data_IF_192550850293
#
_entry.id   IF_192550850293
#
_cell.length_a   1.000
_cell.length_b   1.000
_cell.length_c   1.000
_cell.angle_alpha   90.00
_cell.angle_beta   90.00
_cell.angle_gamma   90.00
#
_symmetry.space_group_name_H-M   'P 1'
#
loop_
_entity.id
_entity.type
_entity.pdbx_description
1 polymer ?
#
# COMPACT_ATOMS: atom_id res chain seq x y z
N UNK A 1 -6.01 9.67 34.98
CA UNK A 1 -6.35 9.11 33.49
C UNK A 1 -7.15 8.16 33.67
N UNK A 2 -7.96 8.11 32.92
CA UNK A 2 -9.20 7.14 33.33
C UNK A 2 -8.80 6.08 32.47
N UNK A 3 -8.99 4.96 33.68
CA UNK A 3 -8.92 3.23 33.42
C UNK A 3 -9.59 2.37 32.50
N UNK A 4 -9.78 3.21 31.82
CA UNK A 4 -10.68 2.58 30.86
C UNK A 4 -10.66 2.68 29.27
N UNK A 5 -10.82 1.78 28.61
CA UNK A 5 -10.33 1.97 26.82
C UNK A 5 -9.52 0.84 26.47
N UNK A 6 -9.71 0.97 24.53
CA UNK A 6 -8.69 0.00 24.23
C UNK A 6 -8.08 0.73 23.04
N UNK A 7 -6.56 0.14 22.77
CA UNK A 7 -5.87 0.85 22.36
C UNK A 7 -5.36 0.19 20.99
N UNK A 8 -5.81 0.42 19.44
CA UNK A 8 -5.54 0.32 18.29
C UNK A 8 -4.31 0.39 17.77
N UNK A 9 -3.82 -0.35 17.27
CA UNK A 9 -2.33 0.60 16.81
C UNK A 9 -2.06 -0.70 15.13
N UNK A 10 -1.60 0.20 14.27
CA UNK A 10 -1.49 0.10 13.23
C UNK A 10 -0.52 -0.34 12.84
N UNK A 11 0.01 -1.73 12.57
CA UNK A 11 0.97 -2.09 12.25
C UNK A 11 2.02 -1.73 11.39
N UNK A 12 3.09 -1.21 10.89
CA UNK A 12 3.98 -0.20 10.15
C UNK A 12 4.55 -1.88 9.18
N UNK A 13 5.28 -1.23 8.43
CA UNK A 13 6.27 -2.31 7.67
C UNK A 13 7.19 -2.96 8.26
N UNK A 14 7.22 -3.34 9.74
CA UNK A 14 8.22 -3.95 10.69
C UNK A 14 6.92 -4.48 11.55
N UNK A 15 6.06 -4.91 10.97
CA UNK A 15 4.80 -5.58 11.87
C UNK A 15 5.70 -6.65 12.47
N UNK A 16 6.30 -7.69 12.31
CA UNK A 16 6.35 -9.10 12.95
C UNK A 16 7.75 -8.56 14.35
N UNK A 17 8.63 -7.35 14.13
CA UNK A 17 9.32 -7.03 14.81
C UNK A 17 8.83 -5.78 15.91
N UNK A 18 7.91 -5.63 15.80
CA UNK A 18 6.85 -4.77 16.53
C UNK A 18 6.13 -5.78 17.78
N UNK A 19 5.83 -6.65 16.97
CA UNK A 19 5.60 -8.01 18.19
C UNK A 19 5.60 -7.91 19.66
N UNK A 20 6.96 -7.96 19.88
CA UNK A 20 7.51 -7.45 21.40
C UNK A 20 6.61 -6.66 22.05
N UNK A 21 6.83 -5.44 20.83
CA UNK A 21 6.64 -4.06 21.87
C UNK A 21 4.73 -4.00 22.13
N UNK A 22 4.23 -4.30 21.12
CA UNK A 22 2.71 -4.67 21.71
C UNK A 22 2.25 -5.66 22.64
N UNK A 23 3.29 -6.85 22.80
CA UNK A 23 3.15 -7.49 23.80
C UNK A 23 3.35 -7.09 25.46
N UNK A 24 4.71 -5.75 25.68
CA UNK A 24 4.93 -5.13 26.72
C UNK A 24 3.61 -4.15 26.96
N UNK A 25 3.28 -3.57 25.42
CA UNK A 25 2.53 -2.57 26.02
C UNK A 25 0.91 -2.98 26.64
N UNK A 26 0.36 -4.13 26.04
CA UNK A 26 -0.05 -4.63 26.67
C UNK A 26 -0.47 -5.57 28.00
N UNK A 27 1.01 -5.92 28.84
CA UNK A 27 1.62 -5.85 30.05
C UNK A 27 1.19 -4.77 30.34
N UNK A 28 1.64 -3.56 30.31
CA UNK A 28 2.35 -2.53 31.11
C UNK A 28 0.81 -1.72 30.95
N UNK A 29 0.36 -1.36 30.34
CA UNK A 29 -1.21 -0.85 30.32
C UNK A 29 -2.57 -1.66 30.80
N UNK A 30 -2.25 -3.41 30.90
CA UNK A 30 -3.44 -4.03 31.04
C UNK A 30 -4.89 -3.74 30.13
N UNK A 31 -4.42 -3.24 28.86
CA UNK A 31 -5.81 -2.86 28.31
C UNK A 31 -5.71 -3.57 27.07
N UNK A 32 -6.72 -3.84 26.34
CA UNK A 32 -7.30 -4.56 25.30
C UNK A 32 -6.17 -3.49 24.17
N UNK A 33 -5.32 -4.31 23.69
CA UNK A 33 -4.69 -3.78 22.10
C UNK A 33 -5.14 -4.80 20.87
N UNK A 34 -5.78 -3.97 20.24
CA UNK A 34 -6.10 -4.54 18.46
C UNK A 34 -4.95 -4.30 17.76
N UNK A 35 -4.10 -5.14 17.51
CA UNK A 35 -3.72 -5.13 16.09
C UNK A 35 -4.27 -5.06 14.16
N UNK A 36 -3.85 -3.99 13.98
CA UNK A 36 -4.27 -3.36 12.85
C UNK A 36 -3.06 -3.45 11.69
N UNK A 37 -3.21 -4.18 10.43
CA UNK A 37 -4.26 -5.07 10.32
C UNK A 37 -3.70 -6.66 10.10
N UNK A 38 -3.96 -7.87 10.68
CA UNK A 38 -3.54 -9.08 10.39
C UNK A 38 -4.10 -9.32 8.42
N UNK A 39 -2.60 -9.35 7.64
CA UNK A 39 -2.79 -9.47 6.28
C UNK A 39 -2.01 -10.18 5.86
N UNK A 40 -2.51 -10.89 4.29
CA UNK A 40 -1.84 -11.44 4.00
C UNK A 40 -0.88 -10.58 2.82
N UNK A 41 -0.14 -10.91 2.78
CA UNK A 41 1.06 -10.06 1.44
C UNK A 41 1.67 -10.98 0.79
N UNK A 42 2.00 -11.13 -0.54
CA UNK A 42 2.47 -11.93 -1.13
C UNK A 42 4.33 -12.25 -1.02
N UNK A 43 5.12 -10.71 -0.94
CA UNK A 43 6.17 -10.35 -0.39
C UNK A 43 6.87 -11.44 0.87
N UNK A 44 5.59 -11.53 1.81
CA UNK A 44 6.20 -11.91 3.36
C UNK A 44 4.56 -13.17 3.32
N UNK A 45 5.39 -13.96 2.88
CA UNK A 45 3.70 -14.88 3.30
C UNK A 45 3.00 -15.67 4.22
N UNK A 46 4.24 -15.56 5.06
CA UNK A 46 4.39 -15.85 6.86
C UNK A 46 3.87 -14.97 7.63
N UNK A 47 3.69 -13.54 7.19
CA UNK A 47 3.68 -12.47 8.20
C UNK A 47 2.55 -12.43 8.57
N UNK A 48 0.89 -12.97 8.31
CA UNK A 48 0.26 -13.45 9.17
C UNK A 48 -0.06 -14.24 9.93
N UNK A 49 0.69 -15.34 9.77
CA UNK A 49 0.62 -16.34 10.65
C UNK A 49 1.94 -16.25 11.84
N UNK A 50 2.56 -15.31 11.91
CA UNK A 50 3.82 -15.20 12.66
C UNK A 50 2.87 -13.81 13.40
N UNK A 51 1.82 -12.87 13.09
CA UNK A 51 1.28 -12.17 13.49
C UNK A 51 0.37 -12.97 14.53
N UNK A 52 -0.74 -13.53 13.73
CA UNK A 52 -0.95 -14.47 14.80
C UNK A 52 -0.78 -15.34 15.92
N UNK A 53 0.70 -15.66 16.22
CA UNK A 53 1.32 -16.22 17.11
C UNK A 53 1.81 -15.42 18.05
N UNK A 54 2.04 -14.08 17.83
CA UNK A 54 2.18 -13.13 18.66
C UNK A 54 1.22 -12.80 19.35
N UNK A 55 0.11 -12.63 18.78
CA UNK A 55 -1.43 -12.09 19.46
C UNK A 55 -2.04 -13.33 20.33
N UNK A 56 -1.93 -14.78 19.79
CA UNK A 56 -2.43 -15.59 20.38
C UNK A 56 -1.10 -16.11 22.22
N UNK A 57 -0.15 -15.77 22.07
CA UNK A 57 0.72 -15.68 22.85
C UNK A 57 0.55 -14.76 24.02
N UNK A 58 0.34 -13.19 23.63
CA UNK A 58 -0.35 -12.16 24.23
C UNK A 58 -1.67 -12.57 24.95
N UNK A 59 -2.44 -13.30 24.39
CA UNK A 59 -3.66 -13.84 25.01
C UNK A 59 -3.70 -15.23 26.09
N UNK A 60 -2.68 -15.99 25.35
CA UNK A 60 -2.57 -16.81 26.64
C UNK A 60 -1.65 -16.43 28.09
N UNK A 61 -1.36 -15.38 27.80
CA UNK A 61 -0.20 -14.96 29.29
C UNK A 61 -1.27 -14.38 29.71
N UNK A 62 -2.74 -13.75 29.39
CA UNK A 62 -3.76 -13.32 30.10
C UNK A 62 -4.38 -12.36 30.29
N UNK A 63 -3.02 -11.67 28.80
CA UNK A 63 -3.51 -10.08 28.31
C UNK A 63 -4.42 -9.96 27.06
N UNK A 64 -5.28 -8.91 27.00
CA UNK A 64 -6.48 -8.73 25.52
C UNK A 64 -5.63 -8.74 24.26
N UNK A 65 -5.38 -9.59 23.47
CA UNK A 65 -4.85 -8.93 22.45
C UNK A 65 -6.11 -9.71 21.71
N UNK A 66 -6.24 -8.82 20.04
CA UNK A 66 -7.03 -9.04 19.22
C UNK A 66 -6.62 -8.51 17.73
N UNK A 67 -6.61 -9.45 16.77
CA UNK A 67 -6.34 -9.07 15.37
C UNK A 67 -7.54 -8.76 14.86
N UNK A 68 -7.26 -7.17 13.99
CA UNK A 68 -8.00 -6.72 12.98
C UNK A 68 -7.82 -7.56 11.43
N UNK A 69 -8.89 -8.00 10.85
CA UNK A 69 -8.77 -8.16 9.57
C UNK A 69 -9.99 -7.85 8.67
N UNK A 70 -9.36 -7.55 7.23
CA UNK A 70 -10.86 -7.00 6.02
C UNK A 70 -10.97 -8.26 6.07
N UNK A 71 -12.75 -8.13 5.74
CA UNK A 71 -14.07 -9.29 5.05
C UNK A 71 -13.55 -9.37 3.68
N UNK A 72 -12.54 -8.68 2.80
CA UNK A 72 -12.55 -8.31 1.90
C UNK A 72 -11.26 -7.86 1.57
N UNK A 73 -10.73 -7.81 0.29
CA UNK A 73 -9.46 -7.49 -0.46
C UNK A 73 -9.31 -6.02 -0.07
N UNK A 74 -8.30 -5.44 -0.05
CA UNK A 74 -8.16 -4.26 0.57
C UNK A 74 -7.97 -3.63 -0.90
N UNK A 75 -9.05 -2.87 -1.35
CA UNK A 75 -8.78 -1.62 -2.53
C UNK A 75 -8.68 -0.17 -1.82
N UNK A 76 -7.24 0.06 -3.14
CA UNK A 76 -7.28 1.38 -2.76
C UNK A 76 -8.00 1.97 -3.74
N UNK A 77 -8.10 3.04 -4.37
CA UNK A 77 -8.38 4.58 -4.90
C UNK A 77 -7.64 5.13 -4.94
N UNK A 78 -7.12 6.03 -5.92
CA UNK A 78 -6.15 7.29 -6.17
C UNK A 78 -6.74 7.60 -7.32
N UNK A 79 -6.26 9.17 -7.54
CA UNK A 79 -5.88 9.83 -8.77
C UNK A 79 -4.26 10.60 -8.50
N UNK A 80 -3.93 10.76 -9.80
CA UNK A 80 -2.54 10.85 -9.57
C UNK A 80 -2.26 12.68 -9.39
N UNK A 81 -3.45 13.18 -8.84
CA UNK A 81 -3.86 14.21 -8.07
C UNK A 81 -3.24 13.92 -6.26
N UNK A 82 -3.74 12.63 -6.14
CA UNK A 82 -3.40 12.47 -4.16
C UNK A 82 -3.23 10.31 -4.68
N UNK A 83 -2.27 10.52 -5.17
CA UNK A 83 -1.57 8.62 -5.47
C UNK A 83 -0.29 8.39 -4.07
N UNK A 84 -0.27 8.48 -2.90
CA UNK A 84 0.66 8.35 -1.97
C UNK A 84 1.24 6.56 -1.99
N UNK A 85 0.18 5.95 -2.93
CA UNK A 85 0.70 4.64 -3.04
C UNK A 85 2.20 4.69 -3.42
N UNK A 86 2.35 5.97 -4.33
CA UNK A 86 3.56 5.72 -4.77
C UNK A 86 4.98 6.62 -3.87
N UNK A 87 4.70 6.93 -2.87
CA UNK A 87 5.23 7.98 -1.69
C UNK A 87 6.92 7.11 -1.47
N UNK A 88 6.48 6.05 -1.84
CA UNK A 88 7.58 5.26 -1.22
C UNK A 88 8.98 5.46 -2.29
N UNK A 89 8.60 5.76 -3.20
CA UNK A 89 9.37 6.10 -4.45
C UNK A 89 9.97 7.89 -4.64
N UNK A 90 11.25 7.68 -4.15
CA UNK A 90 12.14 8.75 -4.01
C UNK A 90 11.39 9.86 -5.19
N UNK A 91 11.41 9.78 -6.36
CA UNK A 91 11.39 10.13 -7.53
C UNK A 91 9.86 10.80 -7.60
N UNK A 92 9.20 9.53 -7.86
CA UNK A 92 7.89 9.92 -7.92
C UNK A 92 7.04 10.29 -6.96
N UNK A 93 7.70 10.44 -5.18
CA UNK A 93 7.00 11.45 -4.61
C UNK A 93 6.79 12.91 -5.05
N UNK A 94 8.79 13.30 -5.09
CA UNK A 94 9.03 14.72 -6.11
C UNK A 94 8.17 15.25 -6.92
N UNK A 95 7.74 13.62 -7.89
CA UNK A 95 6.99 14.74 -8.90
C UNK A 95 5.68 14.70 -8.60
N UNK A 96 4.92 14.37 -8.27
CA UNK A 96 3.46 14.27 -7.74
C UNK A 96 3.26 15.47 -6.71
N UNK A 97 4.40 15.89 -5.96
CA UNK A 97 4.47 17.69 -5.51
C UNK A 97 4.49 18.37 -6.43
N UNK A 98 4.94 18.07 -7.23
CA UNK A 98 4.95 19.29 -8.56
C UNK A 98 3.29 20.04 -8.55
N UNK A 99 3.39 21.54 -9.16
CA UNK A 99 2.60 21.57 -9.48
C UNK A 99 1.79 21.15 -10.80
N UNK A 100 -0.04 21.19 -10.73
CA UNK A 100 -0.27 20.44 -11.97
C UNK A 100 0.05 20.57 -13.54
N UNK A 101 0.69 21.57 -13.66
CA UNK A 101 1.28 22.09 -15.19
C UNK A 101 2.41 21.24 -14.90
N UNK A 102 3.14 21.52 -14.40
CA UNK A 102 5.01 21.29 -14.28
C UNK A 102 4.88 19.38 -13.96
N UNK A 103 3.75 18.87 -13.64
CA UNK A 103 3.91 16.95 -13.14
C UNK A 103 3.76 16.76 -14.45
N UNK A 104 2.38 17.54 -15.33
CA UNK A 104 2.00 16.89 -16.94
C UNK A 104 3.14 17.26 -17.84
N UNK A 105 3.90 17.97 -17.55
CA UNK A 105 5.33 18.41 -18.22
C UNK A 105 6.53 17.40 -18.53
N UNK A 106 6.14 17.25 -16.83
CA UNK A 106 7.80 16.01 -16.53
C UNK A 106 6.88 14.22 -16.80
N UNK A 107 5.62 14.22 -16.53
CA UNK A 107 5.32 12.76 -16.83
C UNK A 107 4.92 12.69 -18.89
N UNK A 108 5.13 13.48 -19.09
CA UNK A 108 5.24 13.98 -20.92
C UNK A 108 6.32 13.55 -21.20
N UNK A 109 7.17 13.64 -20.36
CA UNK A 109 9.04 13.86 -21.03
C UNK A 109 9.49 12.08 -21.16
N UNK A 110 9.97 11.93 -21.64
CA UNK A 110 10.78 10.02 -21.93
C UNK A 110 11.64 10.11 -20.92
N UNK A 111 12.71 11.21 -20.63
CA UNK A 111 14.11 10.93 -20.16
C UNK A 111 13.30 10.85 -18.60
N UNK A 112 12.57 11.67 -18.08
CA UNK A 112 11.61 11.21 -16.88
C UNK A 112 10.92 9.91 -16.98
N UNK A 113 10.43 9.50 -17.39
CA UNK A 113 9.57 7.79 -17.50
C UNK A 113 10.63 6.88 -17.18
N UNK A 114 11.88 6.98 -17.99
CA UNK A 114 12.72 5.99 -17.70
C UNK A 114 13.66 6.02 -16.09
N UNK A 115 13.83 7.32 -16.28
CA UNK A 115 14.33 7.63 -14.34
C UNK A 115 13.10 6.84 -13.38
N UNK A 116 11.58 7.32 -13.88
CA UNK A 116 10.75 6.58 -13.07
C UNK A 116 10.52 5.03 -12.88
N UNK A 117 10.63 4.52 -14.25
CA UNK A 117 11.27 2.81 -14.17
C UNK A 117 12.40 2.49 -13.64
N UNK A 118 13.70 3.30 -13.57
CA UNK A 118 14.43 2.73 -12.73
C UNK A 118 14.55 2.69 -11.17
N UNK A 119 13.83 3.90 -10.72
CA UNK A 119 12.81 4.10 -9.55
C UNK A 119 12.50 2.95 -8.69
N UNK A 120 11.77 2.44 -9.84
CA UNK A 120 10.49 1.73 -9.11
C UNK A 120 11.18 0.04 -9.04
N UNK A 121 12.33 0.54 -10.30
CA UNK A 121 12.74 -1.17 -10.58
C UNK A 121 13.55 -1.46 -8.93
N UNK A 122 14.16 -0.43 -8.55
CA UNK A 122 15.04 -0.40 -7.67
C UNK A 122 14.41 -1.53 -6.01
N UNK A 123 15.24 -2.42 -5.47
CA UNK A 123 14.57 -3.68 -4.44
C UNK A 123 14.63 -2.46 -3.36
N UNK A 124 13.94 -2.61 -3.06
CA UNK A 124 13.27 -1.82 -1.56
C UNK A 124 11.96 -2.56 -1.16
N UNK A 125 11.50 -2.47 0.18
CA UNK A 125 10.36 -2.92 0.75
C UNK A 125 8.99 -1.44 0.56
N UNK A 126 8.02 -1.59 -0.65
CA UNK A 126 6.85 -0.67 -1.23
C UNK A 126 5.23 -1.31 -0.51
N UNK A 127 4.36 -0.07 -0.46
CA UNK A 127 3.52 -0.56 -0.36
C UNK A 127 2.61 -1.08 -1.86
N UNK A 128 3.52 -0.27 -2.88
CA UNK A 128 2.85 -0.43 -4.18
C UNK A 128 3.82 -2.07 -4.68
N UNK A 129 2.82 -3.09 -5.05
CA UNK A 129 3.44 -4.36 -5.85
C UNK A 129 3.90 -4.66 -6.89
N UNK A 130 3.91 -3.22 -7.48
CA UNK A 130 4.55 -3.49 -8.79
C UNK A 130 3.95 -4.00 -9.73
N UNK A 131 2.73 -4.76 -9.35
CA UNK A 131 2.10 -5.66 -10.60
C UNK A 131 0.58 -5.24 -11.09
N UNK A 132 1.42 -4.20 -12.45
CA UNK A 132 0.16 -3.54 -13.24
C UNK A 132 -0.76 -4.17 -13.41
N UNK A 133 -0.92 -5.27 -13.64
CA UNK A 133 -2.20 -6.38 -13.66
C UNK A 133 -3.09 -6.77 -12.54
N UNK A 134 -2.67 -5.53 -11.33
CA UNK A 134 -4.18 -5.04 -10.00
C UNK A 134 -3.99 -3.45 -10.39
N UNK A 135 -3.52 -3.14 -11.19
CA UNK A 135 -4.39 -1.58 -11.02
C UNK A 135 -5.08 -1.17 -12.03
N UNK A 136 -6.42 -1.30 -11.77
CA UNK A 136 -7.29 -1.37 -12.73
C UNK A 136 -8.21 0.53 -12.85
N UNK A 137 -8.36 0.78 -14.14
CA UNK A 137 -8.85 2.02 -14.36
C UNK A 137 -10.60 2.08 -14.14
N UNK A 138 -10.79 2.98 -13.29
CA UNK A 138 -12.39 3.11 -12.74
C UNK A 138 -12.67 4.42 -13.10
N UNK A 139 -12.50 5.23 -13.49
CA UNK A 139 -12.64 6.30 -14.35
C UNK A 139 -11.60 7.39 -14.79
N UNK A 140 -12.09 7.54 -16.21
CA UNK A 140 -11.27 8.65 -17.00
C UNK A 140 -12.35 9.86 -17.40
N UNK A 141 -11.43 11.00 -18.14
CA UNK A 141 -11.74 11.57 -18.09
C UNK A 141 -12.38 12.24 -19.37
N UNK A 142 -11.54 11.39 -20.52
CA UNK A 142 -12.16 11.80 -21.82
C UNK A 142 -12.65 10.62 -22.72
N UNK A 143 -13.74 10.94 -23.36
CA UNK A 143 -14.75 9.96 -23.73
C UNK A 143 -13.59 8.83 -24.11
N UNK A 144 -12.56 9.15 -25.09
CA UNK A 144 -11.99 8.57 -26.23
C UNK A 144 -11.32 6.79 -25.23
N UNK A 145 -10.93 7.51 -23.92
CA UNK A 145 -10.74 6.52 -23.05
C UNK A 145 -11.74 5.53 -22.30
N UNK A 146 -13.19 5.83 -22.29
CA UNK A 146 -14.46 5.13 -21.80
C UNK A 146 -14.13 3.39 -21.92
N UNK A 147 -13.05 3.64 -23.20
CA UNK A 147 -13.48 1.56 -23.65
C UNK A 147 -11.94 0.91 -22.88
N UNK A 148 -11.07 1.74 -21.69
CA UNK A 148 -10.51 1.12 -20.51
C UNK A 148 -10.98 1.03 -19.53
N UNK A 149 -12.06 1.63 -18.88
CA UNK A 149 -12.69 1.09 -17.87
C UNK A 149 -12.69 -0.34 -17.56
N UNK A 150 -12.64 -0.47 -16.29
CA UNK A 150 -12.66 -1.83 -15.85
C UNK A 150 -11.60 -2.64 -16.84
N UNK A 151 -10.54 -2.35 -17.12
CA UNK A 151 -9.42 -2.78 -17.75
C UNK A 151 -8.24 -2.53 -16.70
N UNK A 152 -7.38 -3.52 -16.63
CA UNK A 152 -6.50 -3.40 -15.75
C UNK A 152 -5.25 -2.63 -16.67
N UNK A 153 -4.18 -2.24 -16.28
CA UNK A 153 -3.39 -1.40 -17.02
C UNK A 153 -2.53 -2.12 -17.78
N UNK A 154 -1.59 -3.37 -17.06
CA UNK A 154 -0.79 -4.15 -18.01
C UNK A 154 -2.19 -4.35 -19.07
N UNK A 155 -3.54 -4.51 -19.54
CA UNK A 155 -4.24 -4.97 -20.64
C UNK A 155 -3.87 -3.72 -21.26
N UNK A 156 -4.55 -2.29 -20.98
CA UNK A 156 -4.40 -1.24 -21.62
C UNK A 156 -3.49 -1.15 -22.33
N UNK A 157 -1.81 -1.61 -21.48
CA UNK A 157 -0.52 -1.47 -22.11
C UNK A 157 -0.39 -2.38 -23.77
N UNK A 158 -1.24 -3.45 -23.68
CA UNK A 158 -0.75 -4.58 -24.20
C UNK A 158 -1.89 -4.09 -25.48
N UNK A 159 -2.54 -3.24 -25.16
CA UNK A 159 -3.69 -2.68 -26.28
C UNK A 159 -3.31 -1.45 -27.19
N UNK A 160 -2.49 -0.34 -26.32
CA UNK A 160 -1.61 0.33 -26.91
C UNK A 160 -0.26 -0.31 -27.54
N UNK A 161 -0.05 -1.64 -27.43
CA UNK A 161 1.31 -1.91 -27.42
C UNK A 161 2.42 -0.85 -26.82
N UNK A 162 2.78 -0.51 -25.85
CA UNK A 162 3.24 0.47 -25.24
C UNK A 162 3.81 -0.22 -23.71
N UNK A 163 4.60 0.34 -23.06
CA UNK A 163 5.22 -0.21 -21.72
C UNK A 163 4.06 0.40 -20.45
N UNK A 164 3.81 -0.86 -19.42
CA UNK A 164 2.80 -0.36 -18.60
C UNK A 164 2.98 0.88 -17.88
N UNK A 165 3.56 1.58 -17.80
CA UNK A 165 4.08 2.66 -16.65
C UNK A 165 3.78 3.73 -17.94
N UNK A 166 4.13 4.01 -19.48
CA UNK A 166 3.72 5.17 -20.24
C UNK A 166 2.09 4.47 -20.96
N UNK A 167 1.59 3.50 -19.95
CA UNK A 167 -0.22 2.99 -20.22
C UNK A 167 -0.86 3.84 -19.43
N UNK A 168 0.20 3.98 -18.12
CA UNK A 168 -0.66 4.34 -16.55
C UNK A 168 -0.17 6.17 -16.95
N UNK A 169 0.36 6.77 -17.41
CA UNK A 169 0.84 8.12 -17.37
C UNK A 169 0.09 8.83 -18.61
N UNK A 170 -0.18 8.00 -19.79
CA UNK A 170 -1.02 8.86 -20.61
C UNK A 170 -2.43 8.71 -20.92
#
# INVERSE_FOLDING_TARGET
>A
ASNSGVIQMNMGRHCVEQIPQYDALARRTRRPIVWQSVQYKESEPELWQNMLCGIAKTFNDGYQAYGLTHTVPLMRHFTMKDAQIFDEFPLWKNLLFLPEDERKLAFADAGTRDKMRADMAEPRPVSFHRNWGRVFVEKVSKAENQKYVGKSVAEVASLRKQDALDAFLD
#
